data_IF_436972291932
#
_entry.id   IF_436972291932
#
_cell.length_a   1.000
_cell.length_b   1.000
_cell.length_c   1.000
_cell.angle_alpha   90.00
_cell.angle_beta   90.00
_cell.angle_gamma   90.00
#
_symmetry.space_group_name_H-M   'P 1'
#
loop_
_entity.id
_entity.type
_entity.pdbx_description
1 polymer ?
#
# COMPACT_ATOMS: atom_id res chain seq x y z
N UNK A 1 -7.17 -2.11 -25.90
CA UNK A 1 -8.56 -2.10 -24.85
C UNK A 1 -8.14 -3.53 -23.90
N UNK A 2 -7.24 -2.89 -22.78
CA UNK A 2 -7.31 -3.59 -21.69
C UNK A 2 -8.16 -3.87 -20.52
N UNK A 3 -9.03 -4.85 -20.88
CA UNK A 3 -10.38 -5.52 -19.80
C UNK A 3 -9.89 -6.05 -18.22
N UNK A 4 -8.67 -6.15 -18.83
CA UNK A 4 -8.52 -7.45 -17.74
C UNK A 4 -6.84 -7.37 -16.89
N UNK A 5 -6.89 -6.04 -16.14
CA UNK A 5 -5.82 -5.55 -15.57
C UNK A 5 -6.74 -4.96 -14.02
N UNK A 6 -6.72 -5.53 -13.06
CA UNK A 6 -6.71 -5.96 -11.65
C UNK A 6 -5.69 -6.64 -11.17
N UNK A 7 -5.10 -6.16 -10.14
CA UNK A 7 -4.28 -7.31 -8.86
C UNK A 7 -3.18 -6.20 -8.34
N UNK A 8 -3.11 -4.87 -8.71
CA UNK A 8 -1.83 -4.03 -7.85
C UNK A 8 -2.78 -2.55 -6.85
N UNK A 9 -2.88 -2.51 -6.19
CA UNK A 9 -3.59 -1.71 -4.79
C UNK A 9 -2.14 -0.87 -5.13
N UNK A 10 -2.30 0.19 -5.16
CA UNK A 10 -1.57 1.85 -4.96
C UNK A 10 -2.41 3.02 -5.26
N UNK A 11 -2.71 3.23 -3.81
CA UNK A 11 -3.95 3.96 -3.70
C UNK A 11 -5.01 5.29 -4.12
N UNK A 12 -3.82 6.11 -4.73
CA UNK A 12 -4.69 7.22 -5.03
C UNK A 12 -5.31 7.37 -6.51
N UNK A 13 -3.90 6.98 -7.51
CA UNK A 13 -4.51 6.51 -9.26
C UNK A 13 -5.54 5.90 -9.40
N UNK A 14 -5.74 4.76 -8.47
CA UNK A 14 -6.37 3.78 -8.59
C UNK A 14 -7.89 4.07 -8.09
N UNK A 15 -7.69 4.81 -7.24
CA UNK A 15 -9.25 5.58 -7.01
C UNK A 15 -9.96 6.29 -7.71
N UNK A 16 -9.38 6.84 -8.57
CA UNK A 16 -9.97 7.78 -9.60
C UNK A 16 -10.33 6.70 -11.17
N UNK A 17 -9.02 6.12 -11.38
CA UNK A 17 -9.09 4.98 -12.14
C UNK A 17 -10.29 4.22 -11.98
N UNK A 18 -10.87 3.65 -11.06
CA UNK A 18 -12.06 2.57 -10.36
C UNK A 18 -13.25 3.42 -10.44
N UNK A 19 -13.49 4.73 -10.13
CA UNK A 19 -14.41 5.64 -10.01
C UNK A 19 -15.05 5.76 -11.52
N UNK A 20 -14.11 6.34 -12.46
CA UNK A 20 -14.04 6.01 -14.05
C UNK A 20 -14.43 5.26 -14.95
N UNK A 21 -14.31 3.66 -14.17
CA UNK A 21 -14.32 2.38 -14.68
C UNK A 21 -16.08 2.28 -14.46
N UNK A 22 -16.10 2.55 -13.09
CA UNK A 22 -17.75 2.57 -13.23
C UNK A 22 -18.78 3.57 -13.24
N UNK A 23 -18.30 4.54 -13.76
CA UNK A 23 -19.08 5.67 -14.29
C UNK A 23 -19.16 5.43 -16.06
N UNK A 24 -18.44 3.82 -15.97
CA UNK A 24 -18.46 3.91 -18.09
C UNK A 24 -17.39 4.45 -18.70
N UNK A 25 -16.33 5.10 -18.23
CA UNK A 25 -15.29 5.26 -18.95
C UNK A 25 -14.52 4.87 -19.50
N UNK A 26 -14.05 4.68 -20.91
CA UNK A 26 -12.62 3.54 -21.18
C UNK A 26 -11.86 3.71 -20.33
N UNK A 27 -10.55 3.06 -20.12
CA UNK A 27 -9.25 3.32 -20.17
C UNK A 27 -8.34 2.88 -20.71
N UNK A 28 -7.66 3.29 -21.41
CA UNK A 28 -6.67 3.51 -22.44
C UNK A 28 -5.01 3.28 -21.53
N UNK A 29 -4.49 1.84 -21.85
CA UNK A 29 -2.95 1.75 -21.42
C UNK A 29 -2.61 2.75 -23.27
N UNK A 30 -1.57 3.80 -22.85
CA UNK A 30 -0.88 3.87 -24.60
C UNK A 30 0.84 4.01 -24.13
N UNK A 31 1.25 2.77 -24.25
CA UNK A 31 2.59 2.53 -24.30
C UNK A 31 3.64 3.43 -24.88
N UNK A 32 3.48 3.85 -26.19
CA UNK A 32 3.85 5.15 -26.44
C UNK A 32 4.05 6.49 -25.92
N UNK A 33 3.34 6.61 -24.67
CA UNK A 33 3.30 7.85 -23.90
C UNK A 33 4.59 7.49 -23.03
N UNK A 34 5.94 7.87 -23.05
CA UNK A 34 6.66 8.02 -21.83
C UNK A 34 6.77 8.88 -20.84
N UNK A 35 6.39 8.44 -18.94
CA UNK A 35 6.65 9.71 -18.47
C UNK A 35 7.53 8.97 -17.39
N UNK A 36 8.75 10.11 -17.22
CA UNK A 36 9.57 10.30 -16.60
C UNK A 36 9.21 10.46 -15.22
N UNK A 37 9.27 9.47 -14.24
CA UNK A 37 9.16 10.26 -12.87
C UNK A 37 10.44 10.15 -11.88
N UNK A 38 10.70 11.36 -11.11
CA UNK A 38 11.77 11.56 -10.47
C UNK A 38 11.20 11.46 -8.92
N UNK A 39 11.25 10.01 -8.92
CA UNK A 39 11.10 9.44 -8.02
C UNK A 39 11.54 9.49 -6.74
N UNK A 40 11.37 9.79 -5.14
CA UNK A 40 11.72 9.55 -4.04
C UNK A 40 11.94 11.33 -3.55
N UNK A 41 12.25 11.80 -4.16
CA UNK A 41 12.50 13.04 -3.28
C UNK A 41 12.21 13.90 -2.65
N UNK A 42 10.89 14.18 -2.11
CA UNK A 42 9.85 13.60 -1.07
C UNK A 42 9.37 12.63 -0.22
N UNK A 43 9.50 11.67 -0.76
CA UNK A 43 9.22 10.59 -0.43
C UNK A 43 9.95 9.81 1.27
N UNK A 44 12.15 10.05 -0.02
CA UNK A 44 12.54 9.97 1.50
C UNK A 44 12.80 10.86 2.48
N UNK A 45 12.53 11.78 2.40
CA UNK A 45 12.09 13.02 3.88
C UNK A 45 11.01 12.38 5.09
N UNK A 46 10.26 11.71 4.07
CA UNK A 46 8.95 10.95 5.15
C UNK A 46 8.63 9.77 4.94
N UNK A 47 9.64 8.55 4.61
CA UNK A 47 9.59 7.39 4.12
C UNK A 47 8.79 6.33 5.16
N UNK A 48 8.46 6.97 6.44
CA UNK A 48 7.25 5.69 7.57
C UNK A 48 6.14 6.05 7.25
N UNK A 49 5.93 7.62 7.44
CA UNK A 49 4.76 8.42 7.25
C UNK A 49 4.24 8.28 5.75
N UNK A 50 4.72 8.55 4.82
CA UNK A 50 4.08 7.69 3.59
C UNK A 50 4.26 6.37 3.67
N UNK A 51 4.77 5.20 3.99
CA UNK A 51 4.69 4.27 4.27
C UNK A 51 3.14 3.66 4.38
N UNK A 52 2.76 4.61 5.96
CA UNK A 52 1.46 4.29 6.24
C UNK A 52 0.38 5.01 6.00
N UNK A 53 0.81 6.10 5.54
CA UNK A 53 -0.35 6.56 4.65
C UNK A 53 -0.80 6.07 3.13
N UNK A 54 0.09 5.26 2.68
CA UNK A 54 -0.27 4.39 1.70
C UNK A 54 -1.34 3.13 2.35
N UNK A 55 -0.51 2.68 3.38
CA UNK A 55 -2.00 1.63 3.69
C UNK A 55 -3.18 2.24 4.40
N UNK A 56 -3.04 3.10 5.09
CA UNK A 56 -4.17 4.17 5.08
C UNK A 56 -4.88 4.39 4.20
N UNK A 57 -4.59 4.79 3.12
CA UNK A 57 -5.44 4.95 2.09
C UNK A 57 -5.91 3.71 1.11
N UNK A 58 -5.37 2.74 1.30
CA UNK A 58 -5.51 1.73 0.35
C UNK A 58 -6.64 0.94 1.81
N UNK A 59 -6.56 0.76 3.22
CA UNK A 59 -8.15 0.88 3.95
C UNK A 59 -9.22 1.35 3.38
N UNK A 60 -9.40 2.64 2.91
CA UNK A 60 -10.29 3.60 2.57
C UNK A 60 -11.32 3.27 1.29
N UNK A 61 -9.90 3.05 0.49
CA UNK A 61 -10.39 2.55 -0.76
C UNK A 61 -11.11 1.00 -1.14
N UNK A 62 -10.57 -0.01 0.19
CA UNK A 62 -11.59 -0.92 0.21
C UNK A 62 -12.53 -0.58 1.17
N UNK A 63 -12.84 -0.13 2.25
CA UNK A 63 -13.80 0.63 2.98
C UNK A 63 -15.00 0.74 1.78
N UNK A 64 -14.58 2.08 1.03
CA UNK A 64 -15.09 2.74 -0.07
C UNK A 64 -15.74 2.10 -0.76
N UNK A 65 -15.46 1.04 -1.83
CA UNK A 65 -15.95 0.30 -2.72
C UNK A 65 -16.32 -0.79 -2.56
N UNK A 66 -16.23 -1.00 -0.98
CA UNK A 66 -16.11 -2.71 -0.54
C UNK A 66 -16.80 -2.78 0.85
N UNK A 67 -17.17 -1.97 1.29
CA UNK A 67 -17.67 -2.01 3.05
C UNK A 67 -16.56 -2.46 4.22
N UNK A 68 -17.36 -2.66 5.37
CA UNK A 68 -16.24 -2.67 6.37
C UNK A 68 -15.87 -4.19 6.40
N UNK A 69 -16.38 -4.81 5.63
CA UNK A 69 -16.23 -5.78 5.48
C UNK A 69 -14.59 -6.71 4.58
N UNK A 70 -14.86 -5.81 3.43
CA UNK A 70 -13.59 -5.76 3.15
C UNK A 70 -12.30 -5.32 3.54
N UNK A 71 -12.48 -4.08 4.05
CA UNK A 71 -11.57 -3.39 4.92
C UNK A 71 -11.30 -4.52 5.87
N UNK A 72 -11.74 -4.73 6.53
CA UNK A 72 -11.14 -6.01 7.77
C UNK A 72 -10.95 -7.18 7.45
N UNK A 73 -10.80 -7.61 6.16
CA UNK A 73 -10.48 -8.86 5.61
C UNK A 73 -9.16 -8.04 4.77
N UNK A 74 -8.84 -7.23 4.71
CA UNK A 74 -8.17 -6.38 4.09
C UNK A 74 -6.54 -5.85 5.23
N UNK A 75 -7.09 -5.61 6.25
CA UNK A 75 -6.43 -5.58 8.03
C UNK A 75 -5.55 -6.69 8.43
N UNK A 76 -6.80 -7.69 7.79
CA UNK A 76 -5.93 -8.95 8.85
C UNK A 76 -4.66 -9.51 7.53
N UNK A 77 -5.06 -9.52 6.45
CA UNK A 77 -4.02 -9.85 5.09
C UNK A 77 -2.75 -9.52 5.41
N UNK A 78 -3.07 -7.67 5.99
CA UNK A 78 -1.68 -7.28 6.38
C UNK A 78 -1.13 -7.54 7.53
N UNK A 79 -2.20 -8.17 8.26
CA UNK A 79 -1.21 -8.39 9.53
C UNK A 79 -0.54 -9.64 9.33
N UNK A 80 -1.05 -10.32 8.87
CA UNK A 80 -0.60 -12.23 8.54
C UNK A 80 0.83 -11.82 7.64
N UNK A 81 0.47 -10.95 6.87
CA UNK A 81 1.74 -10.59 5.61
C UNK A 81 2.44 -9.82 6.84
N UNK A 82 2.62 -8.98 8.02
CA UNK A 82 3.79 -8.45 8.23
C UNK A 82 4.32 -8.70 9.83
N UNK A 83 3.03 -9.14 10.29
CA UNK A 83 3.88 -10.13 11.84
C UNK A 83 5.14 -11.03 11.42
N UNK A 84 5.19 -11.79 10.22
CA UNK A 84 6.19 -12.61 10.26
C UNK A 84 7.22 -11.59 9.56
N UNK A 85 7.45 -10.56 9.27
CA UNK A 85 8.55 -9.91 8.37
C UNK A 85 8.94 -9.08 9.73
N UNK A 86 7.83 -8.26 10.22
CA UNK A 86 8.71 -7.92 11.99
C UNK A 86 9.34 -8.93 12.58
N UNK A 87 9.01 -10.13 13.04
CA UNK A 87 9.84 -11.18 13.55
C UNK A 87 11.10 -11.65 12.85
N UNK A 88 11.52 -11.97 11.23
CA UNK A 88 12.46 -11.95 11.02
C UNK A 88 13.45 -10.89 11.02
N UNK A 89 12.94 -9.68 10.79
CA UNK A 89 13.51 -8.11 10.83
C UNK A 89 14.08 -8.10 12.77
N UNK A 90 13.00 -8.48 13.79
CA UNK A 90 13.65 -8.58 14.79
C UNK A 90 15.01 -9.47 15.17
N UNK A 91 14.68 -10.96 14.31
CA UNK A 91 15.79 -11.78 14.59
C UNK A 91 17.35 -11.40 13.78
N UNK A 92 16.82 -11.17 12.94
CA UNK A 92 17.89 -10.38 11.92
C UNK A 92 18.80 -9.28 12.55
N UNK A 93 17.75 -8.55 13.65
CA UNK A 93 18.81 -7.25 14.03
C UNK A 93 19.26 -8.00 15.30
N UNK A 94 18.68 -8.88 16.16
CA UNK A 94 19.74 -9.23 17.06
C UNK A 94 20.83 -10.45 16.61
N UNK A 95 21.02 -11.14 15.48
CA UNK A 95 21.58 -12.13 15.30
C UNK A 95 22.97 -11.47 14.87
N UNK A 96 22.67 -10.39 14.02
CA UNK A 96 23.54 -9.17 13.51
C UNK A 96 24.19 -7.77 14.33
N UNK A 97 23.67 -7.68 14.99
CA UNK A 97 23.70 -6.81 15.79
C UNK A 97 23.65 -5.03 15.08
N UNK A 98 22.90 -5.27 14.42
CA UNK A 98 22.78 -4.10 13.58
C UNK A 98 21.40 -3.55 13.20
N UNK A 99 21.50 -2.21 13.09
CA UNK A 99 19.71 -1.91 13.04
C UNK A 99 19.41 -2.50 11.49
N UNK A 100 17.94 -2.89 11.76
CA UNK A 100 16.88 -3.02 10.41
C UNK A 100 16.20 -1.82 10.09
N UNK A 101 15.96 -0.92 9.32
CA UNK A 101 15.51 0.19 9.33
C UNK A 101 14.06 0.27 9.02
N UNK A 102 13.97 -0.89 8.45
CA UNK A 102 12.08 -1.59 7.72
C UNK A 102 11.79 -2.03 9.37
N UNK A 103 12.10 -2.64 10.34
CA UNK A 103 11.46 -3.17 11.61
C UNK A 103 11.27 -2.07 12.33
N UNK A 104 11.18 -0.59 12.53
CA UNK A 104 9.96 0.56 12.59
C UNK A 104 8.79 0.77 11.54
N UNK A 105 9.09 0.65 10.17
CA UNK A 105 8.10 0.40 9.76
C UNK A 105 7.12 0.03 9.83
N UNK A 106 7.48 -1.38 9.90
CA UNK A 106 6.67 -2.87 10.36
C UNK A 106 6.00 -2.49 11.45
N UNK A 107 6.82 -2.05 12.18
CA UNK A 107 6.02 -2.39 14.08
C UNK A 107 5.17 -1.15 14.43
N UNK A 108 5.39 0.45 13.32
CA UNK A 108 4.31 1.34 13.07
C UNK A 108 3.20 0.50 12.42
N UNK A 109 3.63 0.04 11.11
CA UNK A 109 2.08 -0.35 10.67
C UNK A 109 0.84 -1.09 11.22
N UNK A 110 1.50 -2.33 12.22
CA UNK A 110 1.02 -2.79 12.68
C UNK A 110 0.31 -2.73 13.75
N UNK A 111 0.97 -1.41 14.62
CA UNK A 111 0.14 -0.79 15.89
C UNK A 111 -0.63 0.25 15.01
N UNK A 112 -0.59 0.99 14.03
CA UNK A 112 -1.64 2.11 13.41
C UNK A 112 -2.79 1.30 12.91
N UNK A 113 -2.77 0.46 12.29
CA UNK A 113 -3.40 -0.84 11.39
C UNK A 113 -5.11 -0.98 12.11
N UNK A 114 -5.11 -1.15 13.31
CA UNK A 114 -6.12 -0.90 13.60
C UNK A 114 -7.13 0.59 13.07
N UNK A 115 -6.48 1.64 13.21
CA UNK A 115 -7.03 2.84 13.58
C UNK A 115 -7.41 3.22 12.24
N UNK A 116 -6.83 2.91 11.16
CA UNK A 116 -6.82 3.28 9.72
C UNK A 116 -8.62 2.74 9.21
#
# INVERSE_FOLDING_TARGET
MIRDAWLLPGSAAIDLCYRLAQAGWELWWVPQAQVIHYGGASSRQAAEAMYLQLYRSKVQFYRKFGGERRARRFKRLVRLAYWPRLAAATLAAAATARPVPEKQIYRRLLAELPHF
#
